data_IF_789026170090
#
_entry.id   IF_789026170090
#
_cell.length_a   1.000
_cell.length_b   1.000
_cell.length_c   1.000
_cell.angle_alpha   90.00
_cell.angle_beta   90.00
_cell.angle_gamma   90.00
#
_symmetry.space_group_name_H-M   'P 1'
#
loop_
_entity.id
_entity.type
_entity.pdbx_description
1 polymer ?
#
# COMPACT_ATOMS: atom_id res chain seq x y z
N UNK A 1 -51.02 -28.94 -13.47
CA UNK A 1 -50.44 -28.24 -12.12
C UNK A 1 -49.08 -28.87 -12.62
N UNK A 2 -48.14 -26.98 -12.88
CA UNK A 2 -46.87 -27.48 -13.12
C UNK A 2 -45.84 -26.12 -13.50
N UNK A 3 -46.54 -24.89 -12.84
CA UNK A 3 -46.30 -23.97 -13.74
C UNK A 3 -45.49 -22.64 -12.52
N UNK A 4 -45.92 -23.11 -11.20
CA UNK A 4 -45.01 -22.47 -9.71
C UNK A 4 -43.70 -22.53 -9.48
N UNK A 5 -43.04 -24.05 -9.84
CA UNK A 5 -41.88 -24.34 -9.35
C UNK A 5 -40.53 -23.70 -10.02
N UNK A 6 -40.95 -23.03 -11.68
CA UNK A 6 -39.74 -22.82 -12.35
C UNK A 6 -39.02 -21.24 -11.79
N UNK A 7 -40.44 -20.47 -11.10
CA UNK A 7 -39.88 -19.24 -10.97
C UNK A 7 -39.31 -18.98 -9.81
N UNK A 8 -39.27 -20.33 -8.35
CA UNK A 8 -39.07 -19.87 -7.31
C UNK A 8 -37.47 -20.82 -7.42
N UNK A 9 -37.12 -21.31 -8.41
CA UNK A 9 -35.76 -21.82 -8.81
C UNK A 9 -35.09 -20.49 -8.90
N UNK A 10 -35.30 -19.68 -10.02
CA UNK A 10 -35.21 -18.68 -10.74
C UNK A 10 -34.26 -17.31 -9.92
N UNK A 11 -35.80 -17.42 -8.58
CA UNK A 11 -35.92 -16.22 -7.63
C UNK A 11 -34.68 -16.15 -6.92
N UNK A 12 -34.39 -18.04 -6.36
CA UNK A 12 -33.19 -18.12 -5.39
C UNK A 12 -31.70 -17.80 -5.86
N UNK A 13 -31.72 -18.68 -7.07
CA UNK A 13 -30.78 -18.57 -7.84
C UNK A 13 -30.26 -16.75 -8.35
N UNK A 14 -31.07 -15.99 -8.35
CA UNK A 14 -30.84 -14.54 -8.17
C UNK A 14 -30.45 -14.02 -6.81
N UNK A 15 -31.01 -14.65 -6.09
CA UNK A 15 -30.40 -14.20 -4.72
C UNK A 15 -29.74 -14.54 -4.16
N UNK A 16 -28.99 -15.83 -4.90
CA UNK A 16 -27.22 -16.09 -5.08
C UNK A 16 -26.29 -15.61 -5.45
N UNK A 17 -27.07 -15.34 -6.69
CA UNK A 17 -26.09 -14.60 -7.66
C UNK A 17 -25.47 -12.93 -6.71
N UNK A 18 -26.32 -12.85 -6.72
CA UNK A 18 -26.26 -11.04 -5.60
C UNK A 18 -25.55 -11.15 -4.29
N UNK A 19 -25.80 -12.34 -3.83
CA UNK A 19 -24.68 -12.50 -2.43
C UNK A 19 -23.35 -12.91 -3.19
N UNK A 20 -23.41 -13.04 -3.90
CA UNK A 20 -21.55 -13.50 -4.35
C UNK A 20 -20.90 -12.33 -5.03
N UNK A 21 -21.74 -11.71 -6.34
CA UNK A 21 -21.83 -10.32 -6.27
C UNK A 21 -21.21 -9.28 -5.58
N UNK A 22 -21.74 -9.49 -4.33
CA UNK A 22 -21.52 -8.42 -2.81
C UNK A 22 -20.33 -8.58 -2.09
N UNK A 23 -20.71 -10.22 -2.31
CA UNK A 23 -18.95 -10.91 -1.56
C UNK A 23 -17.72 -9.96 -2.24
N UNK A 24 -17.56 -9.91 -3.65
CA UNK A 24 -16.42 -10.23 -3.95
C UNK A 24 -16.42 -8.54 -3.73
N UNK A 25 -17.08 -7.66 -3.85
CA UNK A 25 -17.02 -5.72 -3.25
C UNK A 25 -16.17 -6.00 -2.11
N UNK A 26 -16.18 -6.86 -1.37
CA UNK A 26 -15.79 -6.49 0.05
C UNK A 26 -13.64 -6.87 -0.05
N UNK A 27 -13.50 -8.03 -1.21
CA UNK A 27 -12.22 -8.43 -0.95
C UNK A 27 -10.86 -7.92 -1.54
N UNK A 28 -11.43 -6.62 -2.05
CA UNK A 28 -10.78 -6.06 -3.22
C UNK A 28 -9.93 -5.29 -2.62
N UNK A 29 -9.58 -4.55 -1.87
CA UNK A 29 -9.26 -3.11 -0.77
C UNK A 29 -7.46 -3.71 -0.14
N UNK A 30 -6.98 -4.89 -1.00
CA UNK A 30 -5.46 -5.05 -0.60
C UNK A 30 -4.62 -4.04 -2.01
N UNK A 31 -4.50 -3.07 -1.89
CA UNK A 31 -3.49 -2.25 -2.53
C UNK A 31 -2.40 -1.81 -1.71
N UNK A 32 -1.56 -2.55 -1.51
CA UNK A 32 -0.11 -1.90 -0.72
C UNK A 32 0.92 -1.39 -1.70
N UNK A 33 0.62 -0.36 -2.00
CA UNK A 33 1.89 0.23 -2.62
C UNK A 33 3.10 0.64 -2.46
N UNK A 34 4.65 0.24 -2.54
CA UNK A 34 5.50 0.83 -1.98
C UNK A 34 5.77 2.42 -2.11
N UNK A 35 6.43 2.85 -0.78
CA UNK A 35 6.60 3.89 -0.19
C UNK A 35 8.07 4.29 -0.65
N UNK A 36 7.91 5.30 -0.85
CA UNK A 36 9.37 6.11 -2.04
C UNK A 36 9.60 7.15 -0.70
N UNK A 37 11.25 6.86 -0.56
CA UNK A 37 12.30 8.25 0.18
C UNK A 37 13.02 8.49 -0.20
N UNK A 38 13.76 9.42 -0.32
CA UNK A 38 14.99 9.84 -0.23
C UNK A 38 15.85 9.69 0.89
N UNK A 39 17.43 9.48 0.78
CA UNK A 39 18.07 9.04 2.24
C UNK A 39 18.10 10.47 2.99
N UNK A 40 17.92 10.32 4.08
CA UNK A 40 17.33 11.21 5.06
C UNK A 40 16.50 11.51 5.42
N UNK A 41 15.03 10.97 4.60
CA UNK A 41 13.63 11.18 4.54
C UNK A 41 13.04 9.75 5.69
N UNK A 42 12.03 10.09 6.54
CA UNK A 42 11.59 9.38 6.96
C UNK A 42 9.53 9.03 6.87
N UNK A 43 9.25 7.74 6.90
CA UNK A 43 7.95 7.76 6.92
C UNK A 43 7.51 7.01 8.35
N UNK A 44 6.42 6.92 8.48
CA UNK A 44 5.49 6.24 10.13
C UNK A 44 5.08 5.29 9.20
N UNK A 45 4.87 4.35 9.12
CA UNK A 45 3.90 2.99 9.62
C UNK A 45 3.42 2.53 10.77
N UNK A 46 1.88 3.12 10.37
CA UNK A 46 1.11 2.74 12.12
C UNK A 46 -0.20 1.44 11.61
N UNK A 47 -0.20 0.80 12.00
CA UNK A 47 -0.60 -0.37 12.77
C UNK A 47 -2.05 -0.40 13.74
N UNK A 48 -2.92 -1.24 13.50
CA UNK A 48 -3.93 -1.19 14.41
C UNK A 48 -3.65 -2.20 15.64
N UNK A 49 -3.23 -3.18 15.23
CA UNK A 49 -2.59 -4.37 15.90
C UNK A 49 -1.34 -3.83 16.57
N UNK A 50 -1.32 -4.07 17.95
CA UNK A 50 0.05 -3.83 18.87
C UNK A 50 1.27 -4.88 17.93
N UNK A 51 2.76 -4.45 17.97
CA UNK A 51 3.84 -4.82 17.44
C UNK A 51 4.71 -5.45 18.29
N UNK A 52 4.64 -6.83 18.18
CA UNK A 52 5.81 -7.53 18.82
C UNK A 52 7.27 -7.60 17.89
N UNK A 53 7.02 -7.72 17.32
CA UNK A 53 8.18 -7.81 16.22
C UNK A 53 8.31 -7.39 14.73
N UNK A 54 9.36 -6.64 14.47
CA UNK A 54 9.72 -6.48 12.95
C UNK A 54 10.97 -6.71 12.71
N UNK A 55 10.68 -7.51 11.64
CA UNK A 55 11.39 -7.85 10.59
C UNK A 55 12.07 -6.73 9.45
N UNK A 56 13.29 -6.58 9.52
CA UNK A 56 13.55 -5.84 8.01
C UNK A 56 14.60 -6.59 7.28
N UNK A 57 14.17 -6.55 5.85
CA UNK A 57 15.38 -7.36 4.96
C UNK A 57 16.86 -6.57 4.74
N UNK A 58 17.17 -5.43 4.93
CA UNK A 58 17.81 -4.84 4.53
C UNK A 58 18.71 -3.39 5.40
N UNK A 59 18.63 -3.72 6.82
CA UNK A 59 18.81 -2.46 7.36
C UNK A 59 19.64 -1.53 7.39
N UNK A 60 20.96 -1.86 6.01
CA UNK A 60 21.67 -0.97 5.64
C UNK A 60 20.98 0.21 4.97
N UNK A 61 19.79 0.09 4.02
CA UNK A 61 19.51 0.81 2.95
C UNK A 61 18.27 1.63 3.51
N UNK A 62 17.36 0.86 4.86
CA UNK A 62 16.11 1.75 5.42
C UNK A 62 16.22 0.65 6.64
N UNK A 63 16.29 0.81 7.80
CA UNK A 63 16.17 0.91 9.23
C UNK A 63 14.95 2.12 9.63
N UNK A 64 14.55 1.10 11.56
CA UNK A 64 13.50 1.72 11.75
C UNK A 64 13.47 2.17 12.82
N UNK A 65 12.99 2.79 14.18
CA UNK A 65 12.44 2.66 15.11
C UNK A 65 10.95 2.25 15.70
N UNK A 66 10.90 1.69 16.85
CA UNK A 66 9.59 1.81 17.38
C UNK A 66 9.27 2.84 18.45
N UNK A 67 7.69 3.55 18.01
CA UNK A 67 6.82 4.37 18.36
C UNK A 67 5.86 3.96 19.04
N UNK A 68 5.76 3.96 20.61
CA UNK A 68 4.56 3.26 21.13
C UNK A 68 4.76 1.45 20.83
N UNK A 69 3.45 1.29 20.74
CA UNK A 69 2.92 0.03 20.50
C UNK A 69 2.41 -0.47 19.17
N UNK A 70 2.11 0.47 18.29
CA UNK A 70 1.30 0.13 17.08
C UNK A 70 1.88 0.84 16.00
N UNK A 71 3.13 1.73 16.28
CA UNK A 71 3.68 2.51 14.92
C UNK A 71 5.59 2.41 15.13
N UNK A 72 6.22 2.26 13.32
CA UNK A 72 7.73 2.28 13.78
C UNK A 72 7.79 3.66 12.21
N UNK A 73 8.58 4.44 13.18
CA UNK A 73 9.04 5.25 11.90
C UNK A 73 10.22 4.51 11.13
N UNK A 74 10.09 4.67 10.23
CA UNK A 74 11.14 3.82 9.02
C UNK A 74 11.98 5.11 8.92
N UNK A 75 13.81 5.29 8.87
CA UNK A 75 13.93 6.01 8.10
C UNK A 75 15.11 5.62 7.19
N UNK A 76 15.42 6.24 5.98
CA UNK A 76 15.94 5.87 4.66
C UNK A 76 17.52 6.28 5.46
N UNK A 77 18.23 5.28 5.07
CA UNK A 77 20.01 5.93 4.59
C UNK A 77 20.61 5.27 3.46
N UNK A 78 20.10 4.37 2.56
CA UNK A 78 21.30 4.75 1.52
C UNK A 78 20.49 3.98 0.68
N UNK A 79 20.44 4.39 -0.96
CA UNK A 79 19.73 4.23 -1.94
C UNK A 79 19.80 2.73 -1.85
N UNK A 80 18.07 2.32 -2.21
CA UNK A 80 18.03 0.32 -2.73
C UNK A 80 16.46 0.08 -2.27
N UNK A 81 16.39 -1.28 -2.34
CA UNK A 81 15.03 -1.55 -1.51
C UNK A 81 15.06 -2.23 -0.16
N UNK A 82 14.45 -2.10 0.55
CA UNK A 82 14.12 -2.38 2.14
C UNK A 82 12.35 -3.11 1.77
N UNK A 83 12.38 -4.21 2.79
CA UNK A 83 10.90 -4.53 3.04
C UNK A 83 11.36 -4.68 4.47
N UNK A 84 9.74 -4.55 4.92
CA UNK A 84 9.05 -4.40 6.19
C UNK A 84 7.92 -5.52 6.60
N UNK A 85 8.14 -6.29 7.77
CA UNK A 85 7.12 -7.12 8.45
C UNK A 85 6.87 -6.65 9.70
N UNK A 86 5.69 -6.36 10.12
CA UNK A 86 5.36 -6.28 11.22
C UNK A 86 4.24 -7.30 12.14
N UNK A 87 5.05 -8.01 13.02
CA UNK A 87 4.25 -9.35 13.80
C UNK A 87 3.90 -8.80 14.82
N UNK A 88 2.55 -9.29 15.21
CA UNK A 88 1.94 -9.51 16.28
C UNK A 88 2.23 -10.61 17.44
N UNK A 89 1.98 -10.80 18.63
CA UNK A 89 2.11 -11.30 19.90
C UNK A 89 2.69 -12.51 19.03
N UNK A 90 1.10 -13.45 18.76
CA UNK A 90 1.31 -14.93 18.05
C UNK A 90 2.00 -15.17 16.35
N UNK A 91 2.93 -14.25 16.18
CA UNK A 91 3.77 -14.75 15.67
C UNK A 91 3.19 -14.21 13.78
N UNK A 92 1.83 -13.47 13.63
CA UNK A 92 1.13 -13.36 12.43
C UNK A 92 1.31 -12.15 12.23
N UNK A 93 2.32 -11.95 10.75
CA UNK A 93 2.37 -10.64 10.03
C UNK A 93 0.80 -9.99 9.65
N UNK A 94 1.47 -8.55 10.45
CA UNK A 94 0.21 -7.59 10.47
C UNK A 94 0.11 -6.67 9.58
N UNK A 95 1.04 -6.63 8.94
CA UNK A 95 1.66 -5.54 7.55
C UNK A 95 3.15 -6.11 6.91
N UNK A 96 3.10 -5.91 5.26
CA UNK A 96 4.23 -5.67 4.53
C UNK A 96 4.03 -4.61 3.70
N UNK A 97 5.34 -3.77 4.26
CA UNK A 97 5.80 -2.75 3.18
C UNK A 97 7.15 -2.68 2.89
N UNK A 98 6.92 -2.20 1.63
CA UNK A 98 8.03 -1.86 0.55
C UNK A 98 8.63 -0.77 0.84
N UNK A 99 10.09 -0.01 0.87
CA UNK A 99 10.57 1.08 0.72
C UNK A 99 11.38 1.16 -0.15
N UNK A 100 11.44 2.20 -1.31
CA UNK A 100 12.47 2.45 -2.29
C UNK A 100 13.03 3.61 -1.64
N UNK A 101 13.85 3.69 -1.68
CA UNK A 101 15.19 4.37 -1.16
C UNK A 101 15.74 5.11 -2.71
N UNK A 102 15.29 6.47 -2.82
CA UNK A 102 15.94 6.60 -4.15
C UNK A 102 16.80 8.38 -4.09
N UNK A 103 18.17 8.31 -4.93
CA UNK A 103 18.10 9.44 -4.78
C UNK A 103 17.62 10.67 -5.32
N UNK A 104 17.43 11.86 -4.71
CA UNK A 104 16.67 13.02 -4.92
C UNK A 104 16.75 13.35 -6.26
N UNK A 105 16.26 13.48 -6.65
CA UNK A 105 16.13 13.99 -8.62
C UNK A 105 17.14 15.63 -8.07
N UNK A 106 18.38 15.98 -8.33
CA UNK A 106 18.78 17.56 -8.53
C UNK A 106 17.59 18.51 -8.63
N UNK A 107 17.32 19.53 -8.30
CA UNK A 107 16.38 20.83 -8.44
C UNK A 107 15.97 21.03 -9.54
N UNK A 108 17.45 21.54 -10.19
CA UNK A 108 17.89 22.09 -12.04
C UNK A 108 16.82 21.09 -12.34
N UNK A 109 16.68 19.82 -12.81
CA UNK A 109 15.83 18.72 -13.46
C UNK A 109 14.69 18.40 -13.24
N UNK A 110 14.14 19.06 -11.81
CA UNK A 110 12.29 19.28 -11.70
C UNK A 110 11.83 20.64 -12.47
N UNK A 111 12.84 21.59 -12.62
CA UNK A 111 12.61 23.09 -12.85
C UNK A 111 12.58 22.69 -14.52
N UNK A 112 13.18 22.59 -14.94
CA UNK A 112 13.44 21.90 -16.38
C UNK A 112 12.19 20.96 -17.17
N UNK A 113 11.38 19.96 -16.36
CA UNK A 113 10.66 18.99 -16.69
C UNK A 113 9.17 20.25 -17.17
N UNK A 114 9.35 20.75 -15.67
CA UNK A 114 8.19 22.01 -15.32
C UNK A 114 7.98 23.16 -16.24
N UNK A 115 9.49 23.84 -16.48
CA UNK A 115 9.30 24.72 -17.70
C UNK A 115 8.87 24.18 -19.44
N UNK A 116 9.17 22.93 -19.37
CA UNK A 116 8.48 22.04 -20.89
C UNK A 116 7.48 21.90 -20.84
N UNK A 117 6.69 21.74 -19.69
CA UNK A 117 5.73 21.30 -19.38
C UNK A 117 4.37 22.54 -19.52
N UNK A 118 4.79 23.66 -19.01
CA UNK A 118 4.53 24.98 -18.71
C UNK A 118 4.52 25.73 -20.32
N UNK A 119 5.64 25.22 -21.10
CA UNK A 119 5.96 25.90 -22.60
C UNK A 119 4.86 25.17 -23.17
N UNK A 120 4.90 24.15 -23.02
CA UNK A 120 4.03 23.12 -23.94
C UNK A 120 2.18 23.76 -24.02
N UNK A 121 2.23 23.95 -22.85
CA UNK A 121 0.44 24.15 -22.26
C UNK A 121 0.47 25.59 -22.87
N UNK A 122 0.91 26.49 -22.90
CA UNK A 122 1.46 27.76 -23.51
C UNK A 122 1.48 28.13 -24.97
N UNK A 123 1.73 26.57 -25.62
CA UNK A 123 1.76 26.31 -26.92
C UNK A 123 0.61 26.01 -27.53
N UNK A 124 -0.60 25.59 -26.75
CA UNK A 124 -1.71 24.44 -26.58
C UNK A 124 -2.72 25.33 -26.89
N UNK A 125 -2.60 26.93 -26.26
CA UNK A 125 -3.69 27.60 -26.41
C UNK A 125 -3.18 29.09 -27.62
#
# INVERSE_FOLDING_TARGET
>A
MKVARTRYLNQNILFFLFIIISCQIAVNRANAKPVYLSAGESYIIKTQEEIDTVFVSAAAIADYELVGKNSIIVYAKQEGTAEFILFNQNNQPIKKSAVLVIIPLPPRIKEYKLNILKVTLKLTR
#
